data_IF_361675496417
#
_entry.id   IF_361675496417
#
_cell.length_a   1.000
_cell.length_b   1.000
_cell.length_c   1.000
_cell.angle_alpha   90.00
_cell.angle_beta   90.00
_cell.angle_gamma   90.00
#
_symmetry.space_group_name_H-M   'P 1'
#
loop_
_entity.id
_entity.type
_entity.pdbx_description
1 polymer ?
#
# COMPACT_ATOMS: atom_id res chain seq x y z
N UNK A 1 -14.90 0.97 38.24
CA UNK A 1 -13.35 0.50 39.13
C UNK A 1 -12.97 -0.72 38.55
N UNK A 2 -12.57 -0.76 37.14
CA UNK A 2 -11.47 0.05 36.28
C UNK A 2 -11.40 -0.89 34.77
N UNK A 3 -11.19 0.58 34.08
CA UNK A 3 -10.21 0.50 33.14
C UNK A 3 -10.39 -0.90 31.78
N UNK A 4 -11.20 -0.05 30.76
CA UNK A 4 -10.71 -0.81 29.26
C UNK A 4 -9.48 -0.30 28.71
N UNK A 5 -8.89 -1.18 28.48
CA UNK A 5 -7.91 -0.83 27.44
C UNK A 5 -7.96 -0.32 26.60
N UNK A 6 -7.46 0.61 26.13
CA UNK A 6 -7.55 1.79 24.72
C UNK A 6 -6.75 1.04 24.03
N UNK A 7 -6.79 1.46 22.18
CA UNK A 7 -5.57 1.12 21.52
C UNK A 7 -6.48 0.05 20.38
N UNK A 8 -6.99 0.80 18.88
CA UNK A 8 -6.12 2.03 18.27
C UNK A 8 -5.85 1.76 17.08
N UNK A 9 -7.00 1.76 16.43
CA UNK A 9 -7.30 1.98 14.88
C UNK A 9 -6.51 0.20 14.16
N UNK A 10 -7.46 -0.68 13.95
CA UNK A 10 -7.61 -1.65 13.40
C UNK A 10 -6.56 -1.50 11.94
N UNK A 11 -5.53 -2.15 12.10
CA UNK A 11 -4.78 -2.67 10.97
C UNK A 11 -5.54 -3.27 9.57
N UNK A 12 -5.21 -2.71 8.50
CA UNK A 12 -6.71 -3.17 7.75
C UNK A 12 -5.61 -4.19 6.90
N UNK A 13 -6.27 -5.61 7.68
CA UNK A 13 -5.44 -6.96 7.89
C UNK A 13 -6.29 -7.40 6.49
N UNK A 14 -5.52 -6.54 5.06
CA UNK A 14 -6.11 -7.43 4.13
C UNK A 14 -5.06 -8.91 4.01
N UNK A 15 -5.40 -9.24 5.31
CA UNK A 15 -4.24 -11.15 5.06
C UNK A 15 -5.37 -12.26 5.12
N UNK A 16 -6.16 -12.17 4.35
CA UNK A 16 -6.94 -13.58 3.93
C UNK A 16 -7.71 -13.86 2.88
N UNK A 17 -6.69 -13.49 1.99
CA UNK A 17 -7.13 -14.24 0.60
C UNK A 17 -6.06 -15.54 0.06
N UNK A 18 -6.66 -16.43 0.26
CA UNK A 18 -5.84 -18.11 0.25
C UNK A 18 -5.83 -17.92 -1.04
N UNK A 19 -4.68 -18.50 -1.38
CA UNK A 19 -3.99 -18.48 -3.15
C UNK A 19 -3.78 -17.61 -3.77
N UNK A 20 -2.49 -16.59 -3.81
CA UNK A 20 -1.16 -17.01 -3.83
C UNK A 20 -0.28 -16.62 -4.69
N UNK A 21 0.52 -15.50 -4.62
CA UNK A 21 1.73 -14.69 -5.47
C UNK A 21 0.15 -13.43 -5.87
N UNK A 22 -0.70 -12.82 -5.74
CA UNK A 22 -1.60 -11.42 -6.05
C UNK A 22 -2.29 -10.64 -5.36
N UNK A 23 -1.47 -9.65 -5.27
CA UNK A 23 -2.11 -8.31 -4.52
C UNK A 23 -3.03 -7.69 -5.56
N UNK A 24 -4.32 -7.73 -5.38
CA UNK A 24 -5.33 -6.67 -6.19
C UNK A 24 -5.07 -5.79 -5.42
N UNK A 25 -5.04 -4.71 -6.10
CA UNK A 25 -4.91 -2.63 -5.73
C UNK A 25 -6.20 -2.71 -6.61
N UNK A 26 -6.90 -1.67 -5.45
CA UNK A 26 -8.11 -1.14 -6.39
C UNK A 26 -7.63 0.04 -7.13
N UNK A 27 -7.36 0.16 -8.03
CA UNK A 27 -6.89 1.55 -9.01
C UNK A 27 -8.01 2.72 -8.65
N UNK A 28 -8.88 2.83 -8.28
CA UNK A 28 -9.74 3.50 -8.01
C UNK A 28 -9.20 4.60 -6.91
N UNK A 29 -8.36 3.71 -6.17
CA UNK A 29 -8.22 4.37 -4.84
C UNK A 29 -7.09 5.27 -5.09
N UNK A 30 -7.51 6.83 -4.60
CA UNK A 30 -6.92 7.59 -4.71
C UNK A 30 -5.24 7.71 -4.33
N UNK A 31 -5.03 6.80 -2.93
CA UNK A 31 -3.77 6.59 -2.90
C UNK A 31 -3.37 5.63 -3.93
N UNK A 32 -3.63 5.46 -4.42
CA UNK A 32 -2.81 3.61 -5.60
C UNK A 32 -2.04 5.48 -6.73
N UNK A 33 -2.79 5.80 -7.42
CA UNK A 33 -2.32 7.05 -8.33
C UNK A 33 -1.08 7.52 -7.94
N UNK A 34 -2.05 8.21 -6.47
CA UNK A 34 -0.15 9.21 -6.08
C UNK A 34 0.81 8.55 -5.41
N UNK A 35 0.85 7.37 -4.91
CA UNK A 35 1.87 6.47 -4.08
C UNK A 35 2.27 5.82 -5.38
N UNK A 36 2.20 5.48 -6.79
CA UNK A 36 2.61 5.00 -7.33
C UNK A 36 3.52 6.09 -8.18
N UNK A 37 2.99 7.62 -8.31
CA UNK A 37 3.64 8.83 -8.55
C UNK A 37 5.39 8.92 -7.83
N UNK A 38 5.09 8.83 -6.39
CA UNK A 38 5.88 8.63 -5.35
C UNK A 38 7.07 7.93 -5.84
N UNK A 39 6.71 6.14 -6.05
CA UNK A 39 7.29 5.11 -5.89
C UNK A 39 8.69 5.57 -7.31
N UNK A 40 7.85 6.15 -8.25
CA UNK A 40 8.43 6.19 -9.65
C UNK A 40 9.89 7.46 -9.54
N UNK A 41 9.14 8.66 -8.91
CA UNK A 41 9.67 10.00 -8.87
C UNK A 41 10.44 10.05 -7.79
N UNK A 42 9.98 9.45 -6.57
CA UNK A 42 10.67 9.64 -5.17
C UNK A 42 9.97 11.43 -4.81
N UNK A 43 8.86 11.88 -5.55
CA UNK A 43 8.21 13.11 -5.66
C UNK A 43 6.80 12.99 -4.73
N UNK A 44 6.36 13.13 -3.47
CA UNK A 44 4.92 13.47 -3.03
C UNK A 44 4.36 14.29 -4.04
N UNK A 45 2.81 14.42 -4.84
CA UNK A 45 2.32 15.32 -5.44
C UNK A 45 2.28 16.45 -4.44
N UNK A 46 2.37 17.94 -4.98
CA UNK A 46 2.06 18.92 -4.10
C UNK A 46 0.29 19.15 -3.68
N UNK A 47 -0.47 18.54 -4.37
CA UNK A 47 -2.29 18.87 -3.84
C UNK A 47 -2.12 17.50 -2.57
N UNK A 48 -1.16 16.45 -2.37
CA UNK A 48 -1.44 15.86 -1.26
C UNK A 48 -1.50 16.57 0.18
N UNK A 49 -2.13 16.24 1.21
CA UNK A 49 -2.33 16.98 2.62
C UNK A 49 -0.74 16.36 3.46
N UNK A 50 -0.59 16.81 4.71
CA UNK A 50 0.68 16.60 5.30
C UNK A 50 0.24 14.95 5.77
N UNK A 51 -0.78 14.43 5.84
CA UNK A 51 -1.08 13.29 5.97
C UNK A 51 -1.08 12.47 5.09
N UNK A 52 -1.07 12.62 4.00
CA UNK A 52 -1.55 11.86 2.67
C UNK A 52 -0.16 12.03 2.70
N UNK A 53 0.82 12.66 2.53
CA UNK A 53 2.28 12.49 2.41
C UNK A 53 2.74 11.23 3.67
N UNK A 54 2.76 11.31 4.86
CA UNK A 54 2.97 10.75 5.65
C UNK A 54 2.37 9.18 5.07
N UNK A 55 0.97 9.03 4.85
CA UNK A 55 0.77 7.66 4.68
C UNK A 55 1.48 7.23 3.22
N UNK A 56 1.09 8.22 2.33
CA UNK A 56 2.51 7.78 1.26
C UNK A 56 4.09 7.30 1.62
N UNK A 57 4.19 8.14 1.91
CA UNK A 57 6.00 7.77 2.28
C UNK A 57 6.02 6.39 3.05
N UNK A 58 4.76 6.43 4.21
CA UNK A 58 4.98 4.58 5.05
C UNK A 58 4.68 3.70 4.24
N UNK A 59 3.34 3.34 3.49
CA UNK A 59 3.20 2.33 2.99
C UNK A 59 4.37 2.37 1.36
N UNK A 60 4.89 3.14 1.11
CA UNK A 60 5.72 2.94 -0.01
C UNK A 60 6.86 2.36 0.20
N UNK A 61 7.40 2.28 1.71
CA UNK A 61 8.31 1.02 1.58
C UNK A 61 8.63 -0.26 1.85
N UNK A 62 6.56 -0.68 1.95
CA UNK A 62 6.44 -2.09 1.36
C UNK A 62 6.36 -2.22 -0.21
N UNK A 63 6.46 -1.58 -0.89
CA UNK A 63 6.10 -1.70 -2.58
C UNK A 63 7.80 -1.23 -3.12
N UNK A 64 7.48 -2.19 -4.18
CA UNK A 64 8.85 -1.56 -5.05
C UNK A 64 8.06 -1.87 -6.70
N UNK A 65 8.78 -0.88 -7.52
CA UNK A 65 8.36 -1.17 -8.95
C UNK A 65 9.87 -1.91 -9.43
N UNK A 66 9.61 -3.10 -10.24
CA UNK A 66 10.30 -3.38 -11.26
C UNK A 66 9.99 -3.52 -12.36
N UNK A 67 10.57 -2.42 -13.40
CA UNK A 67 10.33 -2.51 -14.61
C UNK A 67 9.21 -1.56 -14.57
N UNK A 68 8.08 -2.32 -14.86
CA UNK A 68 6.69 -1.40 -14.91
C UNK A 68 5.66 -2.52 -14.17
N UNK A 69 5.86 -3.17 -13.07
CA UNK A 69 5.24 -3.90 -12.50
C UNK A 69 5.66 -3.56 -11.11
N UNK A 70 4.62 -3.43 -10.62
CA UNK A 70 4.45 -3.05 -8.76
C UNK A 70 4.28 -4.07 -8.37
N UNK A 71 5.16 -4.51 -7.11
CA UNK A 71 4.82 -6.08 -6.14
C UNK A 71 5.42 -4.79 -4.74
N UNK A 72 4.10 -5.50 -3.93
CA UNK A 72 4.33 -5.49 -2.50
C UNK A 72 5.29 -6.61 -1.68
N UNK A 73 6.65 -6.29 -0.76
CA UNK A 73 7.59 -6.94 0.13
C UNK A 73 7.23 -7.15 1.33
N UNK A 74 6.43 -8.22 1.19
CA UNK A 74 5.78 -9.28 2.60
C UNK A 74 6.60 -9.28 3.77
N UNK A 75 6.43 -9.11 4.69
CA UNK A 75 7.36 -9.60 6.28
C UNK A 75 8.26 -11.10 5.72
N UNK A 76 7.66 -12.02 4.99
CA UNK A 76 8.66 -13.04 4.46
C UNK A 76 9.55 -12.99 3.70
N UNK A 77 9.79 -11.38 3.02
CA UNK A 77 10.68 -10.80 2.27
C UNK A 77 10.58 -11.19 0.72
N UNK A 78 9.36 -11.70 0.90
CA UNK A 78 8.83 -12.40 -0.57
C UNK A 78 8.34 -11.28 -1.07
N UNK A 79 8.26 -10.81 -2.91
CA UNK A 79 8.23 -10.17 -3.47
C UNK A 79 6.76 -10.74 -4.15
N UNK A 80 5.58 -9.82 -3.67
CA UNK A 80 3.92 -10.46 -4.55
C UNK A 80 3.47 -9.91 -5.39
N UNK A 81 3.74 -10.04 -6.49
CA UNK A 81 2.80 -9.05 -7.53
C UNK A 81 1.74 -8.09 -7.86
N UNK A 82 1.59 -6.81 -7.61
CA UNK A 82 0.06 -6.23 -7.56
C UNK A 82 -0.55 -5.92 -9.00
N UNK A 83 -1.57 -6.66 -8.58
CA UNK A 83 -2.88 -6.68 -10.13
C UNK A 83 -3.69 -5.17 -9.75
N UNK A 84 -4.08 -4.04 -10.82
CA UNK A 84 -5.14 -3.55 -10.48
C UNK A 84 -6.20 -3.86 -11.35
N UNK A 85 -7.55 -3.46 -11.10
CA UNK A 85 -8.25 -4.60 -11.10
C UNK A 85 -8.65 -3.75 -13.06
N UNK A 86 -7.91 -3.27 -13.59
CA UNK A 86 -7.85 -2.90 -14.88
C UNK A 86 -6.93 -4.09 -15.60
N UNK A 87 -6.12 -4.61 -14.63
CA UNK A 87 -5.56 -5.48 -15.50
C UNK A 87 -5.32 -7.49 -14.96
N UNK A 88 -6.62 -7.12 -14.53
CA UNK A 88 -6.96 -8.71 -13.76
C UNK A 88 -8.11 -8.90 -14.88
#
# INVERSE_FOLDING_TARGET
>A
MSELPKEGEEPIDNDSLPDGHIFLIDSNDPWYGNSLVYLQTQRVPPQCSREDRRRIRHHAKHYIIIGDTLYHRGVDSILRRCLTHEEA
#
